data_IF_888920078097
#
_entry.id   IF_888920078097
#
_cell.length_a   1.000
_cell.length_b   1.000
_cell.length_c   1.000
_cell.angle_alpha   90.00
_cell.angle_beta   90.00
_cell.angle_gamma   90.00
#
_symmetry.space_group_name_H-M   'P 1'
#
loop_
_entity.id
_entity.type
_entity.pdbx_description
1 polymer ?
#
# COMPACT_ATOMS: atom_id res chain seq x y z
N UNK A 1 -12.65 -6.97 7.20
CA UNK A 1 -11.50 -8.09 8.42
C UNK A 1 -10.21 -7.30 8.94
N UNK A 2 -9.61 -7.39 10.35
CA UNK A 2 -8.66 -7.23 10.45
C UNK A 2 -6.91 -8.03 9.69
N UNK A 3 -6.49 -7.07 9.54
CA UNK A 3 -5.11 -7.73 8.77
C UNK A 3 -4.28 -8.41 9.65
N UNK A 4 -3.89 -9.93 9.19
CA UNK A 4 -2.95 -10.52 9.92
C UNK A 4 -1.83 -10.33 10.52
N UNK A 5 -1.30 -10.55 11.20
CA UNK A 5 0.05 -9.72 12.09
C UNK A 5 0.92 -10.39 10.87
N UNK A 6 2.47 -9.37 10.40
CA UNK A 6 2.93 -9.72 9.52
C UNK A 6 4.06 -9.19 9.93
N UNK A 7 5.62 -9.64 9.02
CA UNK A 7 6.87 -9.18 9.24
C UNK A 7 7.35 -8.20 8.09
N UNK A 8 7.21 -6.73 8.47
CA UNK A 8 7.19 -5.38 8.19
C UNK A 8 8.79 -6.22 7.14
N UNK A 9 9.22 -5.96 5.60
CA UNK A 9 10.11 -6.23 4.93
C UNK A 9 11.00 -4.96 5.32
N UNK A 10 12.22 -5.21 5.19
CA UNK A 10 13.42 -4.25 5.27
C UNK A 10 13.09 -3.36 4.49
N UNK A 11 13.53 -2.27 5.16
CA UNK A 11 12.76 -0.35 3.80
C UNK A 11 11.72 -0.45 4.04
N UNK A 12 11.17 -0.66 4.66
CA UNK A 12 9.37 -0.73 4.82
C UNK A 12 9.12 -0.26 6.38
N UNK A 13 7.99 0.37 6.51
CA UNK A 13 7.20 0.61 7.91
C UNK A 13 5.93 0.23 7.98
N UNK A 14 5.47 -0.28 8.91
CA UNK A 14 3.91 -0.27 8.91
C UNK A 14 3.42 0.54 10.21
N UNK A 15 4.24 1.32 10.77
CA UNK A 15 4.11 2.51 11.67
C UNK A 15 5.49 3.61 11.42
N UNK A 16 4.46 4.22 9.87
CA UNK A 16 5.02 5.47 9.57
C UNK A 16 4.95 6.49 10.81
N UNK A 17 6.55 7.04 11.34
CA UNK A 17 6.85 8.15 11.75
C UNK A 17 6.64 9.48 10.94
N UNK A 18 6.40 9.78 10.03
CA UNK A 18 6.01 10.95 9.05
C UNK A 18 4.97 11.60 9.49
N UNK A 19 5.20 13.10 10.16
CA UNK A 19 4.26 13.83 10.43
C UNK A 19 3.32 13.95 9.36
N UNK A 20 3.62 13.43 7.85
CA UNK A 20 2.57 13.40 6.77
C UNK A 20 1.98 12.19 6.50
N UNK A 21 2.04 11.26 7.26
CA UNK A 21 1.26 9.87 7.53
C UNK A 21 -0.12 10.52 7.46
N UNK A 22 -0.35 11.28 8.79
CA UNK A 22 -1.51 11.94 9.19
C UNK A 22 -2.45 12.64 7.94
N UNK A 23 -1.44 13.18 7.82
CA UNK A 23 -2.43 13.98 6.43
C UNK A 23 -2.51 13.26 4.79
N UNK A 24 -1.59 12.33 4.85
CA UNK A 24 -1.63 11.46 3.60
C UNK A 24 -2.88 10.42 3.90
N UNK A 25 -3.06 9.73 5.18
CA UNK A 25 -4.74 8.61 5.24
C UNK A 25 -5.29 9.14 6.10
N UNK A 26 -5.40 10.54 6.86
CA UNK A 26 -6.31 10.82 7.41
C UNK A 26 -7.23 11.30 7.71
N UNK A 27 -8.64 11.06 7.17
CA UNK A 27 -9.75 12.20 6.87
C UNK A 27 -9.93 12.09 5.33
N UNK A 28 -10.96 12.07 5.04
CA UNK A 28 -11.80 12.17 3.77
C UNK A 28 -11.24 12.62 2.26
N UNK A 29 -10.44 13.84 2.89
CA UNK A 29 -10.08 14.32 1.67
C UNK A 29 -8.17 14.16 1.79
N UNK A 30 -7.71 13.19 2.45
CA UNK A 30 -6.33 12.77 2.53
C UNK A 30 -5.86 12.35 1.10
N UNK A 31 -4.61 12.60 0.63
CA UNK A 31 -4.11 12.08 -0.76
C UNK A 31 -4.14 10.83 -0.96
N UNK A 32 -3.97 10.06 -0.10
CA UNK A 32 -4.28 8.26 -0.12
C UNK A 32 -5.92 8.09 0.00
N UNK A 33 -6.59 8.85 0.12
CA UNK A 33 -8.16 8.45 0.60
C UNK A 33 -8.64 9.12 -0.99
N UNK A 34 -8.12 10.36 -1.66
CA UNK A 34 -8.52 10.46 -2.85
C UNK A 34 -7.68 9.97 -3.70
N UNK A 35 -6.73 9.25 -4.26
CA UNK A 35 -6.27 8.24 -5.05
C UNK A 35 -6.93 7.26 -4.81
N UNK A 36 -7.78 6.37 -3.27
CA UNK A 36 -8.24 5.35 -4.07
C UNK A 36 -9.49 5.57 -4.14
N UNK A 37 -10.59 7.46 -4.06
CA UNK A 37 -11.55 7.30 -4.42
C UNK A 37 -11.43 7.38 -6.07
N UNK A 38 -10.43 8.08 -6.75
CA UNK A 38 -10.08 7.95 -8.19
C UNK A 38 -10.33 6.34 -8.65
N UNK A 39 -9.78 5.38 -8.11
CA UNK A 39 -9.66 4.10 -8.55
C UNK A 39 -10.86 3.25 -8.16
N UNK A 40 -11.95 3.93 -7.63
CA UNK A 40 -12.82 3.41 -7.17
C UNK A 40 -12.59 2.58 -5.67
N UNK A 41 -11.60 2.16 -5.22
CA UNK A 41 -11.22 1.79 -3.74
C UNK A 41 -11.65 2.38 -3.07
N UNK A 42 -12.13 3.17 -2.61
CA UNK A 42 -12.93 3.67 -1.41
C UNK A 42 -13.63 2.31 -0.58
N UNK A 43 -13.17 2.22 1.47
CA UNK A 43 -12.06 3.30 1.49
C UNK A 43 -10.60 2.83 1.19
N UNK A 44 -9.81 3.09 1.03
CA UNK A 44 -8.29 2.84 1.39
C UNK A 44 -7.62 2.76 2.84
N UNK A 45 -7.09 1.40 2.84
CA UNK A 45 -6.38 1.62 4.68
C UNK A 45 -4.98 1.79 4.13
N UNK A 46 -4.24 2.13 5.01
CA UNK A 46 -2.67 2.10 4.90
C UNK A 46 -2.05 0.84 5.39
N UNK A 47 -1.78 -0.12 4.93
CA UNK A 47 -0.41 -1.15 5.32
C UNK A 47 0.74 -1.27 5.61
N UNK A 48 1.83 -0.51 4.84
CA UNK A 48 3.08 -0.67 5.13
C UNK A 48 3.43 0.50 3.77
N UNK A 49 4.49 0.99 4.45
CA UNK A 49 5.15 2.68 3.14
C UNK A 49 6.93 2.05 3.25
N UNK A 50 7.30 2.67 2.06
CA UNK A 50 8.68 2.19 2.37
C UNK A 50 9.46 3.45 3.21
N UNK A 51 10.34 3.78 3.39
CA UNK A 51 11.47 4.12 4.07
C UNK A 51 11.23 5.69 3.26
N UNK A 52 11.30 5.87 2.11
CA UNK A 52 11.40 6.93 1.22
C UNK A 52 9.93 8.11 0.87
N UNK A 53 8.88 7.08 1.73
CA UNK A 53 7.53 7.58 1.15
C UNK A 53 7.55 7.49 -0.41
N UNK A 54 8.00 6.32 -1.03
CA UNK A 54 7.55 6.50 -2.75
C UNK A 54 6.35 5.79 -3.33
N UNK A 55 6.21 4.68 -2.19
CA UNK A 55 5.03 3.35 -2.57
C UNK A 55 4.26 3.08 -1.01
N UNK A 56 3.04 3.07 -1.51
CA UNK A 56 2.63 2.35 -0.39
C UNK A 56 1.68 1.54 -0.41
N UNK A 57 1.80 0.60 0.70
CA UNK A 57 0.63 -0.62 0.31
C UNK A 57 -0.27 -0.55 1.00
N UNK A 58 -1.79 -0.91 0.37
CA UNK A 58 -3.36 -0.32 1.37
C UNK A 58 -4.05 -1.25 0.93
N UNK A 59 -4.63 -2.07 2.03
CA UNK A 59 -6.13 -2.67 1.80
C UNK A 59 -7.17 -1.84 1.21
N UNK A 60 -8.28 -2.29 0.26
CA UNK A 60 -9.36 -1.77 0.39
C UNK A 60 -10.62 -2.94 -0.38
N UNK A 61 -11.32 -3.28 0.35
CA UNK A 61 -12.09 -4.60 0.53
C UNK A 61 -11.35 -5.32 1.26
N UNK A 62 -11.16 -6.38 0.41
CA UNK A 62 -10.13 -7.81 0.60
C UNK A 62 -8.93 -7.99 -0.45
N UNK A 63 -8.57 -6.73 -0.98
CA UNK A 63 -7.31 -6.49 -1.93
C UNK A 63 -6.52 -5.67 -1.76
N UNK A 64 -5.09 -6.23 -2.12
CA UNK A 64 -4.10 -5.42 -2.04
C UNK A 64 -3.87 -4.53 -3.17
N UNK A 65 -2.96 -3.10 -2.91
CA UNK A 65 -2.96 -2.35 -3.91
C UNK A 65 -1.49 -1.81 -3.34
N UNK A 66 -0.74 -1.39 -4.57
CA UNK A 66 0.37 -0.81 -4.57
C UNK A 66 0.29 0.86 -5.23
N UNK A 67 0.21 1.57 -4.40
CA UNK A 67 -0.12 3.27 -4.45
C UNK A 67 1.46 3.74 -5.20
N UNK A 68 2.16 4.23 -6.51
CA UNK A 68 3.32 4.57 -6.82
C UNK A 68 3.07 6.20 -6.70
N UNK A 69 3.65 6.92 -5.84
CA UNK A 69 3.67 8.20 -5.47
C UNK A 69 3.85 9.40 -7.03
N UNK A 70 4.79 8.91 -7.36
CA UNK A 70 5.55 9.50 -8.60
C UNK A 70 5.05 9.81 -9.60
N UNK A 71 3.92 8.88 -9.78
CA UNK A 71 2.87 9.05 -11.04
C UNK A 71 1.61 8.84 -10.94
N UNK A 72 1.06 8.91 -9.51
CA UNK A 72 -0.04 8.08 -8.65
C UNK A 72 -0.94 7.59 -9.46
N UNK A 73 -0.24 6.15 -9.87
CA UNK A 73 -0.81 4.57 -10.29
C UNK A 73 -0.98 3.77 -9.28
N UNK A 74 -1.81 2.99 -9.30
CA UNK A 74 -2.52 2.09 -9.15
C UNK A 74 -2.22 0.65 -9.34
N UNK A 75 -1.51 -0.17 -8.33
CA UNK A 75 -1.76 -1.46 -8.80
C UNK A 75 -2.36 -2.42 -8.05
N UNK A 76 -3.05 -3.32 -8.76
CA UNK A 76 -4.04 -4.32 -7.75
C UNK A 76 -2.60 -5.60 -7.64
N UNK A 77 -1.86 -5.93 -6.58
CA UNK A 77 -1.20 -7.22 -6.38
C UNK A 77 -2.45 -8.91 -6.71
N UNK A 78 -1.33 -9.56 -7.49
CA UNK A 78 -1.82 -11.06 -8.11
C UNK A 78 -2.08 -11.63 -6.94
N UNK A 79 -1.26 -11.78 -5.40
CA UNK A 79 -1.10 -12.52 -4.63
C UNK A 79 -2.47 -12.08 -3.55
N UNK A 80 -3.19 -12.12 -2.90
CA UNK A 80 -4.09 -11.75 -1.68
C UNK A 80 -3.35 -11.97 -0.37
N UNK A 81 -2.21 -12.68 -0.32
CA UNK A 81 -1.73 -12.88 1.06
C UNK A 81 -0.54 -11.85 1.49
N UNK A 82 -1.03 -11.08 2.53
CA UNK A 82 0.00 -10.00 3.17
C UNK A 82 1.16 -10.72 3.64
N UNK A 83 1.45 -11.73 3.92
CA UNK A 83 2.93 -13.22 4.07
C UNK A 83 3.63 -13.29 2.85
N UNK A 84 2.68 -13.33 1.76
CA UNK A 84 3.36 -13.20 0.48
C UNK A 84 4.15 -12.40 -0.08
N UNK A 85 3.10 -11.84 0.02
CA UNK A 85 3.69 -9.84 -0.09
C UNK A 85 4.91 -9.35 0.87
N UNK A 86 4.96 -9.59 1.62
CA UNK A 86 6.07 -8.72 2.41
C UNK A 86 7.64 -9.93 2.20
N UNK A 87 7.18 -11.14 2.28
CA UNK A 87 8.09 -11.64 2.04
C UNK A 87 8.96 -12.17 0.71
N UNK A 88 7.88 -11.74 -0.54
CA UNK A 88 8.40 -11.01 -1.90
C UNK A 88 9.09 -9.54 -1.56
N UNK A 89 8.43 -9.12 -1.14
CA UNK A 89 9.53 -7.70 -0.83
C UNK A 89 10.36 -8.14 -0.40
N UNK A 90 10.46 -8.74 0.82
CA UNK A 90 12.45 -8.72 1.75
C UNK A 90 13.24 -9.53 0.76
N UNK A 91 12.86 -11.12 0.09
CA UNK A 91 13.75 -11.05 -0.85
C UNK A 91 14.28 -10.54 -2.24
N UNK A 92 13.49 -9.85 -2.46
CA UNK A 92 13.59 -9.33 -4.07
C UNK A 92 12.96 -7.68 -4.68
N UNK A 93 12.31 -7.57 -3.80
CA UNK A 93 11.89 -6.21 -3.65
C UNK A 93 10.46 -6.15 -4.48
N UNK A 94 10.18 -4.94 -5.13
CA UNK A 94 8.66 -4.37 -5.58
C UNK A 94 8.80 -5.21 -7.16
N UNK A 95 9.90 -5.46 -7.89
CA UNK A 95 10.37 -5.71 -8.82
C UNK A 95 9.74 -7.14 -9.28
N UNK A 96 9.85 -8.13 -8.87
CA UNK A 96 9.38 -9.64 -9.05
C UNK A 96 7.92 -9.69 -8.25
N UNK A 97 7.21 -8.72 -7.73
CA UNK A 97 5.86 -9.17 -7.50
C UNK A 97 5.17 -8.79 -8.72
N UNK A 98 3.94 -9.97 -8.78
CA UNK A 98 3.32 -10.00 -10.37
C UNK A 98 2.33 -8.68 -9.30
N UNK A 99 1.70 -7.62 -10.67
CA UNK A 99 0.43 -6.79 -10.11
C UNK A 99 0.30 -6.44 -11.56
N UNK A 100 -1.15 -5.75 -11.69
CA UNK A 100 -2.16 -5.77 -12.43
C UNK A 100 -2.47 -4.05 -12.25
N UNK A 101 -2.75 -3.39 -13.79
CA UNK A 101 -2.91 -1.96 -13.20
C UNK A 101 -4.85 -2.32 -12.88
N UNK A 102 -5.25 -1.10 -12.57
CA UNK A 102 -6.95 -1.33 -11.94
C UNK A 102 -6.82 -0.22 -13.04
N UNK A 103 -8.08 -0.84 -13.17
CA UNK A 103 -8.87 -0.31 -14.23
C UNK A 103 -10.30 0.89 -14.46
#
# INVERSE_FOLDING_TARGET
>A
MPLPPFTVPPGWTSNPSSPYYLEEWIGADSEGQLIARAYGLQPGQPVMEDNNGWHTIFLSGNKFYLWGRMGDEVEEFVSQDIHEIASSISRSGLRELARKPVD
#
